data_IF_132995984398
#
_entry.id   IF_132995984398
#
_cell.length_a   1.000
_cell.length_b   1.000
_cell.length_c   1.000
_cell.angle_alpha   90.00
_cell.angle_beta   90.00
_cell.angle_gamma   90.00
#
_symmetry.space_group_name_H-M   'P 1'
#
loop_
_entity.id
_entity.type
_entity.pdbx_description
1 polymer ?
#
# COMPACT_ATOMS: atom_id res chain seq x y z
N UNK A 1 -37.20 27.29 -20.32
CA UNK A 1 -35.20 27.25 -21.24
C UNK A 1 -34.62 28.64 -19.87
N UNK A 2 -35.10 29.95 -19.81
CA UNK A 2 -34.02 30.51 -19.04
C UNK A 2 -33.86 30.32 -17.84
N UNK A 3 -34.61 29.17 -17.17
CA UNK A 3 -34.13 28.55 -15.75
C UNK A 3 -32.83 27.79 -15.90
N UNK A 4 -32.93 26.85 -16.49
CA UNK A 4 -32.17 25.97 -17.15
C UNK A 4 -30.60 26.47 -17.57
N UNK A 5 -30.65 27.65 -17.67
CA UNK A 5 -29.60 28.58 -18.27
C UNK A 5 -29.05 29.19 -17.05
N UNK A 6 -29.64 29.72 -16.55
CA UNK A 6 -29.60 30.15 -15.16
C UNK A 6 -28.74 28.85 -14.07
N UNK A 7 -29.29 27.90 -14.25
CA UNK A 7 -28.76 27.00 -13.63
C UNK A 7 -27.25 26.91 -13.93
N UNK A 8 -27.19 26.32 -15.02
CA UNK A 8 -26.12 25.96 -15.63
C UNK A 8 -25.01 26.87 -15.81
N UNK A 9 -25.43 28.66 -15.69
CA UNK A 9 -24.36 29.60 -15.20
C UNK A 9 -23.90 29.49 -14.10
N UNK A 10 -25.35 29.07 -12.98
CA UNK A 10 -24.72 29.17 -11.85
C UNK A 10 -23.96 27.84 -11.51
N UNK A 11 -23.78 27.05 -11.98
CA UNK A 11 -22.95 25.32 -11.92
C UNK A 11 -21.87 25.78 -12.31
N UNK A 12 -21.51 27.09 -13.58
CA UNK A 12 -20.31 27.14 -14.17
C UNK A 12 -19.88 28.11 -13.39
N UNK A 13 -20.29 29.00 -12.86
CA UNK A 13 -19.55 30.02 -11.80
C UNK A 13 -19.45 29.15 -10.91
N UNK A 14 -20.02 28.47 -10.10
CA UNK A 14 -19.41 28.27 -8.74
C UNK A 14 -18.22 27.11 -8.55
N UNK A 15 -18.10 26.40 -10.06
CA UNK A 15 -17.06 25.48 -10.55
C UNK A 15 -16.08 26.61 -10.77
N UNK A 16 -15.87 27.27 -11.54
CA UNK A 16 -14.85 27.97 -12.20
C UNK A 16 -14.50 28.71 -11.26
N UNK A 17 -15.20 29.40 -9.88
CA UNK A 17 -14.33 30.19 -8.70
C UNK A 17 -13.78 29.14 -7.57
N UNK A 18 -14.42 27.91 -7.89
CA UNK A 18 -13.84 27.06 -6.43
C UNK A 18 -13.01 26.02 -7.07
N UNK A 19 -12.70 25.95 -8.00
CA UNK A 19 -10.80 25.11 -9.07
C UNK A 19 -10.64 25.85 -10.21
N UNK A 20 -8.97 26.48 -10.05
CA UNK A 20 -8.28 27.07 -11.30
C UNK A 20 -8.29 26.20 -11.77
N UNK A 21 -8.11 25.51 -13.42
CA UNK A 21 -7.91 24.28 -14.05
C UNK A 21 -6.47 24.34 -13.94
N UNK A 22 -5.61 25.23 -14.10
CA UNK A 22 -3.92 25.34 -13.59
C UNK A 22 -3.51 24.49 -12.34
N UNK A 23 -4.20 25.06 -11.34
CA UNK A 23 -4.01 24.49 -9.92
C UNK A 23 -4.12 23.30 -10.02
N UNK A 24 -5.33 22.32 -10.45
CA UNK A 24 -5.64 21.10 -10.57
C UNK A 24 -5.01 20.31 -11.66
N UNK A 25 -4.15 21.01 -12.35
CA UNK A 25 -3.11 20.57 -13.22
C UNK A 25 -1.85 20.46 -12.71
N UNK A 26 -1.93 21.03 -11.91
CA UNK A 26 -0.37 21.15 -11.01
C UNK A 26 -0.33 20.18 -9.77
N UNK A 27 -1.30 20.14 -9.50
CA UNK A 27 -1.71 19.24 -8.19
C UNK A 27 -1.68 17.79 -9.10
N UNK A 28 -2.17 17.49 -10.22
CA UNK A 28 -1.96 16.16 -10.89
C UNK A 28 -0.51 15.91 -10.61
N UNK A 29 0.34 17.00 -11.51
CA UNK A 29 1.77 16.79 -11.60
C UNK A 29 2.20 16.56 -10.55
N UNK A 30 2.34 16.89 -9.10
CA UNK A 30 2.85 16.77 -8.41
C UNK A 30 2.62 15.45 -7.80
N UNK A 31 1.10 15.08 -7.43
CA UNK A 31 0.50 14.12 -6.75
C UNK A 31 1.24 12.80 -7.86
N UNK A 32 1.40 12.85 -9.34
CA UNK A 32 2.04 11.54 -9.54
C UNK A 32 3.62 11.67 -9.66
N UNK A 33 4.56 12.55 -9.24
CA UNK A 33 5.59 12.98 -9.14
C UNK A 33 5.89 11.97 -7.57
N UNK A 34 4.54 12.67 -6.47
CA UNK A 34 5.64 11.73 -5.39
C UNK A 34 4.95 10.20 -5.07
N UNK A 35 4.02 10.03 -6.01
CA UNK A 35 3.43 8.86 -6.10
C UNK A 35 4.73 7.26 -6.48
N UNK A 36 5.06 8.29 -7.83
CA UNK A 36 6.09 8.03 -8.54
C UNK A 36 7.33 7.75 -7.45
N UNK A 37 7.88 8.62 -7.09
CA UNK A 37 8.80 8.80 -5.93
C UNK A 37 8.60 7.85 -5.06
N UNK A 38 7.61 7.81 -3.98
CA UNK A 38 6.66 6.77 -2.89
C UNK A 38 7.17 4.73 -3.62
N UNK A 39 6.59 4.95 -5.05
CA UNK A 39 7.43 3.60 -5.82
C UNK A 39 8.03 3.44 -5.92
N UNK A 40 9.29 4.26 -6.36
CA UNK A 40 10.41 4.17 -6.55
C UNK A 40 11.17 3.59 -5.28
N UNK A 41 10.86 4.37 -3.92
CA UNK A 41 11.49 4.13 -2.97
C UNK A 41 10.96 2.60 -2.11
N UNK A 42 9.65 2.47 -2.32
CA UNK A 42 9.65 0.98 -1.95
C UNK A 42 9.30 -0.05 -2.74
N UNK A 43 10.26 -0.01 -4.27
CA UNK A 43 11.00 -1.33 -4.90
C UNK A 43 12.33 -1.06 -4.30
N UNK A 44 12.77 -0.52 -4.11
CA UNK A 44 14.39 -0.43 -3.73
C UNK A 44 14.37 -0.52 -2.04
N UNK A 45 13.52 -0.42 -1.17
CA UNK A 45 13.99 -0.68 0.20
C UNK A 45 12.50 -1.14 0.83
N UNK A 46 11.03 -1.83 0.35
CA UNK A 46 10.48 -2.68 0.35
C UNK A 46 10.83 -3.93 1.35
N UNK A 47 10.71 -4.72 2.10
CA UNK A 47 10.80 -6.08 2.49
C UNK A 47 9.59 -7.02 2.18
N UNK A 48 8.35 -7.20 1.34
CA UNK A 48 7.45 -7.58 1.16
C UNK A 48 7.71 -8.56 0.39
N UNK A 49 7.14 -9.97 0.58
CA UNK A 49 7.53 -11.04 -0.15
C UNK A 49 6.49 -11.36 -1.88
N UNK A 50 5.95 -10.42 -1.50
CA UNK A 50 4.99 -10.52 -2.79
C UNK A 50 5.84 -9.92 -3.96
N UNK A 51 4.77 -10.01 -5.20
CA UNK A 51 5.83 -9.47 -6.16
C UNK A 51 5.51 -7.55 -6.21
N UNK A 52 6.52 -7.06 -5.70
CA UNK A 52 6.75 -5.47 -5.21
C UNK A 52 6.44 -4.47 -6.47
N UNK A 53 7.02 -5.09 -7.76
CA UNK A 53 6.61 -4.02 -8.95
C UNK A 53 5.18 -3.98 -9.36
N UNK A 54 4.21 -5.16 -9.02
CA UNK A 54 2.88 -5.48 -9.43
C UNK A 54 2.32 -4.24 -8.50
N UNK A 55 2.83 -4.35 -7.51
CA UNK A 55 2.01 -3.78 -6.33
C UNK A 55 2.28 -2.61 -6.33
N UNK A 56 3.33 -1.81 -6.64
CA UNK A 56 3.27 -0.47 -6.62
C UNK A 56 3.32 0.23 -7.75
N UNK A 57 3.07 -0.56 -8.86
CA UNK A 57 2.43 0.04 -10.03
C UNK A 57 0.58 0.41 -9.51
N UNK A 58 -0.13 0.06 -8.65
CA UNK A 58 -1.46 0.72 -8.29
C UNK A 58 -1.27 1.94 -7.16
N UNK A 59 0.14 2.42 -7.25
CA UNK A 59 0.33 3.79 -6.26
C UNK A 59 0.14 4.89 -7.10
N UNK A 60 -0.06 5.03 -8.57
CA UNK A 60 0.14 6.08 -9.07
C UNK A 60 -1.76 6.48 -9.42
N UNK A 61 -2.58 5.29 -9.91
CA UNK A 61 -3.97 5.42 -9.93
C UNK A 61 -4.61 5.60 -8.34
N UNK A 62 -4.25 5.11 -7.18
CA UNK A 62 -4.85 5.31 -6.56
C UNK A 62 -4.50 7.13 -5.74
N UNK A 63 -3.48 7.71 -5.96
CA UNK A 63 -3.20 8.53 -5.80
C UNK A 63 -3.61 9.62 -6.57
N UNK A 64 -3.96 9.35 -7.83
CA UNK A 64 -4.83 10.07 -8.61
C UNK A 64 -6.63 9.86 -8.30
N UNK A 65 -6.95 8.91 -8.11
CA UNK A 65 -7.90 8.67 -7.73
C UNK A 65 -8.88 9.26 -6.49
N UNK A 66 -7.75 8.82 -5.35
CA UNK A 66 -7.93 10.06 -4.26
C UNK A 66 -7.86 11.19 -3.99
N UNK A 67 -7.24 12.22 -4.74
CA UNK A 67 -7.00 13.63 -5.61
C UNK A 67 -8.57 13.97 -6.21
N UNK A 68 -9.07 13.24 -6.74
CA UNK A 68 -10.26 13.59 -7.98
C UNK A 68 -11.28 13.49 -6.80
N UNK A 69 -11.54 12.78 -5.95
CA UNK A 69 -12.64 12.07 -5.05
C UNK A 69 -12.21 13.31 -4.38
N UNK A 70 -11.23 13.57 -3.37
CA UNK A 70 -11.50 14.69 -2.16
C UNK A 70 -11.52 16.53 -3.44
N UNK A 71 -11.40 16.56 -4.67
CA UNK A 71 -11.28 17.76 -5.35
C UNK A 71 -13.17 17.75 -5.46
N UNK A 72 -13.84 16.56 -5.71
CA UNK A 72 -14.98 16.69 -6.09
C UNK A 72 -15.82 17.35 -4.74
N UNK A 73 -15.31 16.28 -3.66
CA UNK A 73 -15.84 16.31 -2.15
C UNK A 73 -15.58 17.56 -1.34
N UNK A 74 -14.52 18.24 -1.77
CA UNK A 74 -14.41 19.87 -1.10
C UNK A 74 -15.07 21.07 -2.16
N UNK A 75 -15.82 20.35 -2.77
CA UNK A 75 -17.09 21.27 -3.53
C UNK A 75 -18.08 20.87 -3.02
N UNK A 76 -18.92 19.90 -2.12
CA UNK A 76 -20.25 20.13 -1.72
C UNK A 76 -20.02 19.13 -0.58
N UNK A 77 -20.88 19.64 0.74
CA UNK A 77 -20.93 18.92 2.16
C UNK A 77 -21.63 17.75 1.47
N UNK A 78 -22.95 17.84 0.91
CA UNK A 78 -23.91 17.33 1.10
C UNK A 78 -23.00 15.89 0.06
N UNK A 79 -22.64 16.34 -1.11
CA UNK A 79 -21.82 15.05 -1.67
C UNK A 79 -20.47 14.59 -0.42
N UNK A 80 -19.83 15.05 -0.17
CA UNK A 80 -19.10 14.57 1.42
C UNK A 80 -19.92 13.60 2.38
N UNK A 81 -20.95 14.11 2.44
CA UNK A 81 -21.58 12.95 3.48
C UNK A 81 -22.07 11.41 2.78
N UNK A 82 -22.43 11.83 1.51
CA UNK A 82 -22.90 10.91 0.90
C UNK A 82 -21.62 9.87 -0.02
N UNK A 83 -20.42 10.52 0.25
CA UNK A 83 -19.28 9.83 -0.02
C UNK A 83 -18.76 8.82 0.76
N UNK A 84 -18.89 9.55 2.18
CA UNK A 84 -18.60 9.13 3.53
C UNK A 84 -19.26 7.59 3.67
N UNK A 85 -20.60 7.83 3.90
CA UNK A 85 -21.66 6.77 3.76
C UNK A 85 -21.64 5.64 2.97
N UNK A 86 -21.46 6.03 1.74
CA UNK A 86 -20.95 5.23 0.53
C UNK A 86 -19.68 4.54 0.79
N UNK A 87 -18.50 5.09 1.09
CA UNK A 87 -17.29 4.63 1.42
C UNK A 87 -17.30 3.30 2.89
N UNK A 88 -18.46 3.69 3.72
CA UNK A 88 -18.27 2.72 4.59
C UNK A 88 -19.01 1.29 4.60
N UNK A 89 -20.00 1.63 3.12
CA UNK A 89 -20.76 0.21 2.84
C UNK A 89 -19.36 -0.85 2.28
N UNK A 90 -18.35 -0.24 1.87
CA UNK A 90 -17.21 -0.58 0.83
C UNK A 90 -16.35 -1.58 1.83
N UNK A 91 -16.62 -3.16 1.96
CA UNK A 91 -15.81 -4.33 2.59
C UNK A 91 -14.87 -4.93 1.92
N UNK A 92 -13.82 -4.71 2.01
CA UNK A 92 -12.48 -5.14 1.37
C UNK A 92 -12.32 -6.65 1.76
N UNK A 93 -12.54 -7.51 0.72
CA UNK A 93 -11.88 -9.08 1.26
C UNK A 93 -10.58 -8.74 1.01
N UNK A 94 -9.98 -8.96 0.50
CA UNK A 94 -8.61 -8.97 -0.29
C UNK A 94 -7.76 -9.25 1.43
N UNK A 95 -7.27 -10.19 1.76
CA UNK A 95 -6.25 -9.79 2.75
C UNK A 95 -5.15 -9.02 2.61
N UNK A 96 -4.70 -8.32 2.72
CA UNK A 96 -3.36 -7.52 2.80
C UNK A 96 -2.25 -8.58 3.55
N UNK A 97 -1.65 -9.32 3.28
CA UNK A 97 -0.75 -10.12 3.67
C UNK A 97 0.26 -9.58 4.79
N UNK A 98 0.67 -8.66 3.73
CA UNK A 98 1.96 -7.98 4.82
C UNK A 98 1.61 -6.66 4.90
N UNK A 99 1.73 -6.30 6.49
CA UNK A 99 1.43 -4.86 7.04
C UNK A 99 2.20 -3.82 6.32
N UNK A 100 3.50 -3.86 6.16
CA UNK A 100 4.71 -2.77 5.13
C UNK A 100 3.59 -2.07 3.67
N UNK A 101 3.10 -3.43 3.21
CA UNK A 101 2.39 -2.79 2.17
C UNK A 101 1.38 -1.92 1.86
N UNK A 102 0.61 -1.92 3.71
CA UNK A 102 -0.97 -1.59 4.05
C UNK A 102 -0.09 0.31 4.30
N UNK A 103 1.16 0.52 5.14
CA UNK A 103 1.31 1.89 5.07
C UNK A 103 1.97 2.44 4.34
N UNK A 104 2.36 1.56 2.81
CA UNK A 104 2.76 2.38 1.63
C UNK A 104 1.44 2.69 0.90
N UNK A 105 0.21 1.95 1.18
CA UNK A 105 -0.98 2.50 0.41
C UNK A 105 -1.56 3.61 1.27
N UNK A 106 -1.22 3.89 2.29
CA UNK A 106 -1.92 4.82 3.35
C UNK A 106 -1.06 6.18 3.00
N UNK A 107 -0.08 5.69 2.80
CA UNK A 107 0.66 7.24 2.32
C UNK A 107 0.32 7.88 1.07
N UNK A 108 0.34 6.57 -0.04
CA UNK A 108 -0.36 7.12 -1.28
C UNK A 108 -1.31 7.87 -1.70
N UNK A 109 -2.85 7.34 -0.50
CA UNK A 109 -3.33 7.71 -0.11
C UNK A 109 -3.79 9.33 0.03
N UNK A 110 -2.51 9.80 1.56
CA UNK A 110 -2.08 10.89 2.28
C UNK A 110 -1.92 11.90 1.17
N UNK A 111 -0.71 11.53 0.08
CA UNK A 111 -0.63 12.26 -1.14
C UNK A 111 -1.69 12.64 -1.83
N UNK A 112 -2.61 11.90 -2.57
CA UNK A 112 -3.89 12.41 -3.06
C UNK A 112 -5.17 13.10 -2.57
N UNK A 113 -5.31 12.91 -0.88
CA UNK A 113 -5.75 13.79 -0.53
C UNK A 113 -5.18 15.02 -0.19
N UNK A 114 -4.27 15.51 0.15
CA UNK A 114 -3.23 16.66 0.54
C UNK A 114 -3.30 17.46 -0.91
N UNK A 115 -3.14 16.90 -1.87
CA UNK A 115 -2.70 17.58 -3.40
C UNK A 115 -4.28 17.82 -3.64
N UNK A 116 -5.37 16.39 -3.24
CA UNK A 116 -6.90 17.17 -3.70
C UNK A 116 -7.59 18.21 -2.97
N UNK A 117 -6.47 18.50 -1.61
CA UNK A 117 -6.52 19.74 -0.43
C UNK A 117 -6.17 21.13 -1.02
N UNK A 118 -5.54 20.89 -2.43
CA UNK A 118 -4.84 22.32 -3.08
C UNK A 118 -4.07 22.67 -2.04
N UNK A 119 -2.79 21.66 -1.46
CA UNK A 119 -1.88 21.56 -0.43
C UNK A 119 -0.47 20.94 -1.12
N UNK A 120 -0.10 20.54 -2.26
CA UNK A 120 1.38 20.42 -2.60
C UNK A 120 2.41 20.34 -2.03
N UNK A 121 2.92 21.33 -1.72
CA UNK A 121 3.77 21.87 -1.31
C UNK A 121 3.77 20.79 0.60
N UNK A 122 2.88 20.81 1.08
CA UNK A 122 2.62 20.19 2.43
C UNK A 122 2.90 18.73 2.31
N UNK A 123 1.51 18.19 1.19
CA UNK A 123 2.52 16.72 0.58
C UNK A 123 3.82 16.58 0.12
N UNK A 124 4.63 17.21 -0.31
CA UNK A 124 6.16 17.17 -0.81
C UNK A 124 6.72 17.47 0.69
N UNK A 125 6.59 18.13 1.32
CA UNK A 125 7.64 18.38 2.72
C UNK A 125 7.27 16.68 3.77
N UNK A 126 5.84 17.05 3.88
CA UNK A 126 5.65 15.16 4.54
C UNK A 126 6.53 14.06 4.03
N UNK A 127 5.78 13.64 3.01
CA UNK A 127 6.76 12.62 2.08
C UNK A 127 8.20 12.50 2.11
N UNK A 128 8.61 14.35 2.31
CA UNK A 128 10.09 13.91 2.28
C UNK A 128 10.59 13.37 3.51
N UNK A 129 9.71 14.45 4.65
CA UNK A 129 9.86 13.79 5.96
C UNK A 129 10.08 12.24 6.58
N UNK A 130 8.37 11.66 5.99
CA UNK A 130 8.13 10.50 6.56
C UNK A 130 9.44 9.66 5.92
N UNK A 131 10.09 9.45 4.28
CA UNK A 131 10.39 8.97 4.13
C UNK A 131 12.03 8.74 4.31
N UNK A 132 12.30 10.32 4.87
CA UNK A 132 13.70 10.59 5.68
C UNK A 132 14.10 9.84 6.77
N UNK A 133 12.86 9.51 7.81
CA UNK A 133 13.02 8.74 8.70
C UNK A 133 12.17 7.17 8.58
N UNK A 134 11.83 7.03 7.64
CA UNK A 134 12.24 5.44 7.39
C UNK A 134 13.17 5.00 7.03
N UNK A 135 13.96 5.76 5.65
CA UNK A 135 15.27 5.57 5.75
C UNK A 135 16.37 5.38 6.48
N UNK A 136 16.20 6.87 7.37
CA UNK A 136 17.11 6.73 8.84
C UNK A 136 16.93 5.52 9.45
N UNK A 137 15.79 4.76 10.05
CA UNK A 137 15.24 3.95 11.09
C UNK A 137 15.72 2.78 10.17
N UNK A 138 15.38 2.58 8.90
CA UNK A 138 16.34 1.28 8.34
C UNK A 138 18.33 1.30 8.96
N UNK A 139 18.43 2.48 8.25
CA UNK A 139 20.05 2.26 8.34
C UNK A 139 20.47 2.27 9.74
N UNK A 140 19.99 2.85 10.84
CA UNK A 140 20.16 2.59 12.64
C UNK A 140 20.10 1.27 12.79
N UNK A 141 18.42 0.68 12.65
CA UNK A 141 18.49 -0.54 12.56
C UNK A 141 19.40 -1.95 12.19
N UNK A 142 20.31 -1.49 11.42
CA UNK A 142 21.26 -2.08 10.40
C UNK A 142 20.50 -3.44 10.05
N UNK A 143 20.16 -3.16 8.52
CA UNK A 143 19.04 -4.59 8.55
C UNK A 143 20.89 -5.41 8.71
N UNK A 144 20.51 -6.60 9.73
CA UNK A 144 21.28 -7.38 10.17
C UNK A 144 20.42 -8.06 9.00
N UNK A 145 21.06 -8.83 8.00
CA UNK A 145 20.47 -9.93 6.83
C UNK A 145 20.07 -11.16 8.16
N UNK A 146 18.62 -10.65 8.28
CA UNK A 146 17.39 -11.70 8.55
C UNK A 146 18.03 -11.78 7.17
N UNK A 147 18.32 -12.84 6.30
CA UNK A 147 18.27 -13.55 5.13
C UNK A 147 16.67 -13.53 5.22
N UNK A 148 16.49 -12.79 3.52
CA UNK A 148 15.46 -12.93 3.05
C UNK A 148 15.41 -14.41 1.95
N UNK A 149 15.57 -15.53 2.95
CA UNK A 149 16.18 -16.81 2.94
C UNK A 149 15.49 -17.65 4.14
N UNK A 150 14.62 -16.98 4.57
CA UNK A 150 13.33 -18.56 5.57
C UNK A 150 13.31 -19.90 4.44
N UNK A 151 13.96 -20.47 3.87
CA UNK A 151 13.54 -21.49 3.59
C UNK A 151 12.14 -21.76 4.06
N UNK A 152 10.70 -22.52 3.50
CA UNK A 152 9.80 -22.75 4.01
C UNK A 152 10.25 -24.74 3.41
N UNK A 153 10.38 -25.69 3.88
CA UNK A 153 10.55 -26.82 3.56
C UNK A 153 9.32 -27.43 4.24
N UNK A 154 8.51 -28.20 3.32
CA UNK A 154 7.35 -28.78 3.52
C UNK A 154 7.97 -30.30 3.41
N UNK A 155 8.14 -31.46 4.14
CA UNK A 155 8.06 -32.65 4.13
C UNK A 155 6.82 -33.96 4.31
N UNK A 156 6.44 -33.88 3.30
CA UNK A 156 5.47 -34.84 3.69
C UNK A 156 5.75 -36.35 3.17
N UNK A 157 6.07 -37.20 4.66
CA UNK A 157 6.50 -38.73 4.88
C UNK A 157 5.06 -39.32 5.14
N UNK A 158 6.04 -40.65 4.45
CA UNK A 158 5.07 -42.20 5.16
C UNK A 158 5.61 -42.60 6.37
N UNK A 159 6.98 -42.23 6.75
CA UNK A 159 7.78 -42.47 7.59
C UNK A 159 7.63 -41.71 9.42
N UNK A 160 6.97 -42.49 10.30
CA UNK A 160 6.60 -41.95 11.35
C UNK A 160 7.84 -41.22 12.09
N UNK A 161 9.48 -42.00 11.81
CA UNK A 161 10.70 -41.47 12.19
C UNK A 161 11.46 -39.98 12.03
N UNK A 162 10.35 -38.95 12.86
CA UNK A 162 11.18 -37.87 12.85
C UNK A 162 12.91 -37.01 13.04
N UNK A 163 13.47 -38.35 14.02
CA UNK A 163 14.80 -38.44 14.23
C UNK A 163 15.51 -38.58 12.92
N UNK A 164 15.59 -39.06 11.99
CA UNK A 164 16.26 -39.41 11.10
C UNK A 164 16.39 -38.22 10.14
N UNK A 165 14.97 -37.54 9.61
CA UNK A 165 14.13 -36.19 8.73
C UNK A 165 15.59 -35.38 9.89
N UNK A 166 15.23 -35.08 10.85
CA UNK A 166 15.80 -34.00 11.67
C UNK A 166 17.37 -34.11 11.32
N UNK A 167 17.71 -35.17 11.63
CA UNK A 167 19.41 -35.26 11.35
C UNK A 167 19.93 -34.91 10.52
N UNK A 168 19.25 -35.42 9.49
CA UNK A 168 19.51 -35.15 7.83
C UNK A 168 19.49 -33.55 7.40
N UNK A 169 18.49 -32.92 7.92
CA UNK A 169 18.27 -31.54 7.91
C UNK A 169 19.20 -30.79 8.61
N UNK A 170 19.87 -31.07 9.53
CA UNK A 170 20.60 -30.42 10.64
C UNK A 170 22.45 -30.56 9.90
N UNK A 171 22.46 -31.70 9.21
CA UNK A 171 23.56 -31.83 8.63
C UNK A 171 24.28 -30.55 7.09
N UNK A 172 22.89 -30.51 6.54
CA UNK A 172 22.72 -29.48 5.86
C UNK A 172 22.41 -27.79 6.08
N UNK A 173 21.90 -27.72 7.25
CA UNK A 173 21.11 -26.41 7.20
C UNK A 173 21.70 -25.61 8.68
N UNK A 174 22.16 -24.48 8.75
CA UNK A 174 22.46 -24.06 9.96
C UNK A 174 21.79 -23.47 11.17
N UNK A 175 20.38 -23.47 10.51
CA UNK A 175 19.56 -23.49 11.43
C UNK A 175 17.68 -23.96 11.12
N UNK A 176 17.27 -24.49 11.77
CA UNK A 176 16.20 -25.46 11.20
C UNK A 176 15.06 -25.44 12.66
N UNK A 177 14.28 -24.75 12.48
CA UNK A 177 13.02 -24.07 13.05
C UNK A 177 11.93 -25.48 13.01
N UNK A 178 11.23 -26.49 13.73
CA UNK A 178 9.92 -27.18 13.20
C UNK A 178 9.16 -26.38 13.75
N UNK A 179 7.95 -25.77 12.76
CA UNK A 179 7.08 -24.88 13.27
C UNK A 179 5.26 -26.17 12.93
N UNK A 180 5.26 -26.55 12.23
CA UNK A 180 4.38 -27.79 12.15
C UNK A 180 4.29 -28.82 11.75
N UNK A 181 3.48 -29.86 12.65
CA UNK A 181 3.81 -31.17 12.66
C UNK A 181 2.17 -31.65 12.88
N UNK A 182 1.93 -32.00 11.18
CA UNK A 182 0.21 -32.29 11.49
C UNK A 182 1.00 -34.15 11.18
N UNK A 183 0.18 -35.07 11.79
CA UNK A 183 -0.06 -36.25 11.51
C UNK A 183 -1.19 -36.73 10.24
N UNK A 184 -0.71 -37.41 9.70
CA UNK A 184 -1.51 -38.11 8.52
C UNK A 184 -1.71 -39.25 8.62
N UNK A 185 -2.73 -40.07 8.32
CA UNK A 185 -2.88 -41.70 8.20
C UNK A 185 -3.08 -41.92 7.22
N UNK A 186 -1.68 -42.52 6.42
CA UNK A 186 -0.25 -42.64 7.21
C UNK A 186 0.50 -41.66 7.10
N UNK A 187 1.16 -41.44 7.68
CA UNK A 187 2.49 -40.83 7.50
C UNK A 187 2.45 -39.27 8.22
N UNK A 188 3.74 -38.72 8.27
CA UNK A 188 3.99 -37.21 8.79
C UNK A 188 4.04 -36.00 7.79
N UNK A 189 3.28 -35.10 8.40
CA UNK A 189 3.51 -33.67 7.67
C UNK A 189 4.17 -32.74 8.68
N UNK A 190 5.74 -32.48 7.66
CA UNK A 190 6.54 -31.23 8.74
C UNK A 190 6.69 -30.08 7.79
N UNK A 191 6.16 -29.11 8.40
CA UNK A 191 6.83 -27.80 7.81
C UNK A 191 8.55 -27.52 8.84
N UNK A 192 9.30 -26.68 7.93
CA UNK A 192 10.29 -26.17 8.49
C UNK A 192 10.93 -25.14 8.10
N UNK A 193 11.33 -23.99 9.01
CA UNK A 193 11.58 -22.77 8.77
C UNK A 193 13.39 -22.27 8.63
#
# INVERSE_FOLDING_TARGET
MQFLQELQERYIQEFSNNVSLSEFLLNIVVASILAGMLRLFYIHFGNAISNRRRFANNFLPLALGTLLIIMIVKSSIALSLGLVGALSIVRFRAAIKDPEELVYLFMTIGVGLACGANQPILALIAILAILSVIWASKRINGEGKQASGKLFINITTDQEDLEVITNLLVQHLSYLELKRMDTLTPGLDLSFV
#
